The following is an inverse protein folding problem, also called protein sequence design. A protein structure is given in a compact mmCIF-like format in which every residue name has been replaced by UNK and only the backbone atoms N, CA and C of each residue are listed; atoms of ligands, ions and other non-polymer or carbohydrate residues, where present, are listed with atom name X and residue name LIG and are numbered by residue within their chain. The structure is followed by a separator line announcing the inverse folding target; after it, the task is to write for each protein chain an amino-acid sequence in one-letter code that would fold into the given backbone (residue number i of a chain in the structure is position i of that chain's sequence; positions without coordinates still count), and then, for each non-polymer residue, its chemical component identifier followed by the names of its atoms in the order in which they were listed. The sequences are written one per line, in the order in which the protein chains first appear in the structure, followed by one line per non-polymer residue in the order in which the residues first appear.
data_IF_701481586370
#
_entry.id   IF_701481586370
#
_cell.length_a   1.000
_cell.length_b   1.000
_cell.length_c   1.000
_cell.angle_alpha   90.00
_cell.angle_beta   90.00
_cell.angle_gamma   90.00
#
_symmetry.space_group_name_H-M   'P 1'
#
loop_
_entity.id
_entity.type
_entity.pdbx_description
1 polymer ?
#
# COMPACT_ATOMS: atom_id res chain seq x y z
N UNK A 1 0.27 -19.02 5.51
CA UNK A 1 -0.40 -17.53 5.87
C UNK A 1 -0.51 -16.85 4.92
N UNK A 2 -1.67 -16.09 4.66
CA UNK A 2 -1.84 -15.06 3.55
C UNK A 2 -1.08 -13.84 4.49
N UNK A 3 -0.61 -13.17 3.37
CA UNK A 3 0.11 -11.72 3.97
C UNK A 3 -1.08 -10.93 4.29
N UNK A 4 -1.21 -9.77 5.57
CA UNK A 4 -2.57 -8.79 5.82
C UNK A 4 -1.31 -7.53 5.39
N UNK A 5 -2.20 -6.51 5.30
CA UNK A 5 -1.53 -5.12 5.76
C UNK A 5 -2.30 -4.85 6.88
N UNK A 6 -1.72 -3.80 7.93
CA UNK A 6 -1.09 -3.46 9.30
C UNK A 6 -2.95 -2.54 9.16
N UNK A 7 -3.50 -3.19 9.93
CA UNK A 7 -5.52 -2.10 10.33
C UNK A 7 -5.40 -0.87 10.87
N UNK A 8 -4.10 -0.07 11.10
CA UNK A 8 -4.05 0.81 11.31
C UNK A 8 -3.88 1.92 9.68
N UNK A 9 -2.46 1.32 9.20
CA UNK A 9 -2.84 1.54 7.39
C UNK A 9 -4.10 1.77 7.04
N UNK A 10 -4.75 0.48 6.76
CA UNK A 10 -6.19 0.06 6.33
C UNK A 10 -7.27 1.30 6.77
N UNK A 11 -7.36 1.90 7.87
CA UNK A 11 -8.26 2.96 8.64
C UNK A 11 -7.85 4.03 8.20
N UNK A 12 -6.13 4.32 8.03
CA UNK A 12 -5.76 5.61 7.84
C UNK A 12 -6.22 5.72 6.15
N UNK A 13 -6.10 5.23 5.17
CA UNK A 13 -6.54 4.94 3.75
C UNK A 13 -8.43 5.17 3.80
N UNK A 14 -9.06 4.22 4.62
CA UNK A 14 -10.62 4.88 4.56
C UNK A 14 -11.24 5.97 5.28
N UNK A 15 -10.16 6.28 6.54
CA UNK A 15 -10.72 7.97 6.51
C UNK A 15 -10.32 8.84 5.56
N UNK A 16 -9.14 8.67 4.82
CA UNK A 16 -8.95 9.61 3.27
C UNK A 16 -9.77 9.70 2.27
N UNK A 17 -10.26 8.48 2.28
CA UNK A 17 -11.15 8.50 1.12
C UNK A 17 -12.85 8.13 1.76
N UNK A 18 -13.08 8.96 3.37
CA UNK A 18 -14.27 9.09 4.00
C UNK A 18 -14.94 7.73 3.64
N UNK A 19 -14.59 5.89 3.52
CA UNK A 19 -15.57 5.24 3.71
C UNK A 19 -15.20 4.73 5.21
N UNK A 20 -16.22 3.75 4.80
CA UNK A 20 -16.91 2.88 6.43
C UNK A 20 -15.91 2.13 6.23
N UNK A 21 -15.75 1.14 7.09
CA UNK A 21 -15.25 -0.46 7.06
C UNK A 21 -16.13 -1.10 6.86
N UNK A 22 -17.54 -1.07 6.61
CA UNK A 22 -18.38 -2.21 6.30
C UNK A 22 -19.03 -1.56 4.62
N UNK A 23 -18.09 -0.34 4.45
CA UNK A 23 -18.78 0.16 2.98
C UNK A 23 -18.28 -1.10 1.80
N UNK A 24 -19.77 -1.52 1.14
CA UNK A 24 -19.48 -2.61 0.12
C UNK A 24 -18.71 -1.85 -0.96
N UNK A 25 -17.83 -2.83 -1.90
CA UNK A 25 -17.46 -2.50 -2.91
C UNK A 25 -17.30 -3.49 -3.90
N UNK A 26 -18.01 -3.32 -5.26
CA UNK A 26 -18.53 -4.21 -6.39
C UNK A 26 -17.67 -3.33 -6.91
N UNK A 27 -16.36 -4.60 -7.58
CA UNK A 27 -15.79 -4.22 -8.74
C UNK A 27 -16.09 -4.75 -10.10
N UNK A 28 -16.04 -3.87 -10.75
CA UNK A 28 -16.27 -4.82 -12.22
C UNK A 28 -15.58 -4.14 -13.16
N UNK A 29 -14.01 -5.34 -13.78
CA UNK A 29 -13.10 -5.48 -14.63
C UNK A 29 -13.98 -6.10 -16.07
N UNK A 30 -13.29 -5.18 -17.37
CA UNK A 30 -13.35 -5.83 -18.07
C UNK A 30 -12.19 -6.74 -18.30
N UNK A 31 -10.89 -6.32 -17.69
CA UNK A 31 -9.73 -7.44 -18.23
C UNK A 31 -9.12 -8.00 -16.55
N UNK A 32 -8.68 -8.91 -17.05
CA UNK A 32 -7.39 -10.28 -15.71
C UNK A 32 -7.52 -8.92 -14.38
N UNK A 33 -8.00 -8.88 -13.40
CA UNK A 33 -7.88 -8.30 -12.38
C UNK A 33 -7.38 -9.47 -11.59
N UNK A 34 -6.71 -9.16 -10.43
CA UNK A 34 -6.59 -9.73 -8.63
C UNK A 34 -7.47 -9.58 -8.33
N UNK A 35 -8.02 -8.75 -7.97
CA UNK A 35 -9.14 -7.50 -7.34
C UNK A 35 -10.26 -8.90 -7.50
N UNK A 36 -11.18 -8.66 -6.40
CA UNK A 36 -12.42 -9.73 -6.08
C UNK A 36 -13.49 -8.86 -7.58
N UNK A 37 -13.75 -9.60 -8.66
CA UNK A 37 -15.24 -9.17 -9.39
C UNK A 37 -16.35 -9.54 -9.47
N UNK A 38 -17.51 -9.69 -9.64
CA UNK A 38 -18.89 -9.45 -9.75
C UNK A 38 -19.59 -9.64 -8.70
N UNK A 39 -19.43 -9.69 -7.13
CA UNK A 39 -19.74 -9.62 -5.58
C UNK A 39 -19.65 -8.36 -5.46
N UNK A 40 -20.51 -7.93 -4.19
CA UNK A 40 -19.58 -6.91 -3.13
C UNK A 40 -18.86 -7.40 -2.40
N UNK A 41 -17.48 -7.19 -2.25
CA UNK A 41 -16.90 -7.09 -1.09
C UNK A 41 -16.40 -5.92 -0.24
N UNK A 42 -16.48 -5.91 1.28
CA UNK A 42 -15.87 -4.51 1.98
C UNK A 42 -14.55 -3.67 1.44
N UNK A 43 -14.48 -2.92 1.80
CA UNK A 43 -13.44 -1.90 1.40
C UNK A 43 -12.44 -2.32 2.20
N UNK A 44 -12.60 -2.62 3.70
CA UNK A 44 -11.71 -3.43 4.47
C UNK A 44 -11.15 -4.70 4.08
N UNK A 45 -11.94 -5.03 3.49
CA UNK A 45 -10.89 -7.03 2.80
C UNK A 45 -10.22 -6.16 1.48
N UNK A 46 -10.44 -5.98 1.15
CA UNK A 46 -9.60 -5.54 -0.79
C UNK A 46 -8.54 -4.69 0.26
N UNK A 47 -8.80 -3.40 1.11
CA UNK A 47 -7.37 -2.99 1.38
C UNK A 47 -6.48 -3.72 2.40
N UNK A 48 -7.05 -5.05 3.00
CA UNK A 48 -6.62 -5.89 4.20
C UNK A 48 -5.70 -6.44 3.63
N UNK A 49 -6.21 -7.41 2.31
CA UNK A 49 -5.70 -8.52 2.04
C UNK A 49 -5.43 -8.74 0.60
N UNK A 50 -6.27 -8.08 -0.27
CA UNK A 50 -5.52 -8.15 -2.12
C UNK A 50 -4.64 -6.94 -2.44
N UNK A 51 -4.41 -6.14 -1.82
CA UNK A 51 -3.38 -4.72 -2.38
C UNK A 51 -2.14 -4.70 -1.18
N UNK A 52 -1.19 -4.23 -1.77
CA UNK A 52 -0.09 -3.67 -1.22
C UNK A 52 -0.18 -1.59 -0.71
N UNK A 53 -0.72 -1.74 0.41
CA UNK A 53 -0.08 0.07 0.61
C UNK A 53 0.80 0.42 1.19
N UNK A 54 1.93 -0.24 1.67
CA UNK A 54 3.27 0.63 2.23
C UNK A 54 4.29 0.83 1.21
N UNK A 55 4.35 -0.13 -0.06
CA UNK A 55 5.04 0.15 -0.91
C UNK A 55 5.31 2.02 -1.60
N UNK A 56 6.61 2.04 -2.23
CA UNK A 56 7.20 3.37 -1.98
C UNK A 56 6.57 3.99 -3.44
N UNK A 57 5.95 5.16 -3.57
CA UNK A 57 5.41 5.69 -4.67
C UNK A 57 6.47 5.94 -5.50
N UNK A 58 5.74 5.23 -6.92
CA UNK A 58 6.94 5.19 -8.15
C UNK A 58 6.38 6.51 -8.90
N UNK A 59 8.02 6.54 -9.68
CA UNK A 59 7.68 8.23 -10.40
C UNK A 59 6.27 8.20 -11.51
N UNK A 60 6.20 7.42 -12.18
CA UNK A 60 4.65 7.30 -13.17
C UNK A 60 3.55 7.78 -12.40
N UNK A 61 3.63 7.52 -11.07
CA UNK A 61 1.94 7.28 -10.09
C UNK A 61 2.33 8.91 -9.86
N UNK A 62 3.81 9.31 -9.18
CA UNK A 62 3.56 10.56 -8.78
C UNK A 62 3.29 11.77 -10.26
N UNK A 63 3.82 11.34 -11.27
CA UNK A 63 3.65 12.35 -12.43
C UNK A 63 1.83 12.01 -12.64
N UNK A 64 1.14 11.05 -12.23
CA UNK A 64 -0.68 10.88 -12.52
C UNK A 64 -1.06 11.77 -11.28
N UNK A 65 -0.16 11.83 -10.23
CA UNK A 65 -0.85 12.49 -9.01
C UNK A 65 -0.91 14.32 -9.49
N UNK A 66 0.95 14.50 -9.80
CA UNK A 66 0.74 16.07 -10.10
C UNK A 66 -0.08 16.20 -11.34
N UNK A 67 -0.79 15.33 -12.65
CA UNK A 67 -1.69 15.73 -13.01
C UNK A 67 -3.27 16.07 -12.50
N UNK A 68 -3.41 15.27 -11.21
CA UNK A 68 -4.93 15.53 -10.87
C UNK A 68 -4.91 16.17 -9.71
N UNK A 69 -3.66 17.10 -9.55
CA UNK A 69 -3.71 18.22 -8.14
C UNK A 69 -4.31 19.57 -8.89
N UNK A 70 -4.98 20.17 -8.32
CA UNK A 70 -5.73 21.57 -8.53
C UNK A 70 -4.53 22.82 -8.18
N UNK A 71 -3.85 22.64 -7.20
CA UNK A 71 -2.81 23.75 -6.91
C UNK A 71 -1.54 23.43 -7.57
N UNK A 72 -0.83 24.56 -8.88
CA UNK A 72 -0.04 24.80 -9.16
C UNK A 72 1.28 24.26 -8.63
N UNK A 73 1.27 25.25 -7.48
CA UNK A 73 2.36 24.86 -6.73
C UNK A 73 2.68 23.04 -6.43
N UNK A 74 1.46 22.79 -5.62
CA UNK A 74 1.85 21.36 -5.41
C UNK A 74 1.67 20.41 -7.12
N UNK A 75 1.63 20.71 -7.83
CA UNK A 75 1.77 20.09 -9.36
C UNK A 75 3.43 20.14 -9.46
N UNK A 76 4.06 21.33 -9.45
CA UNK A 76 5.23 21.99 -9.64
C UNK A 76 5.92 20.76 -8.41
N UNK A 77 5.97 20.67 -7.01
CA UNK A 77 6.42 20.25 -5.99
C UNK A 77 6.72 18.79 -6.58
N UNK A 78 5.32 18.25 -6.59
CA UNK A 78 5.01 16.48 -7.41
C UNK A 78 5.97 16.03 -8.81
N UNK A 79 6.20 17.30 -9.54
CA UNK A 79 7.15 16.77 -10.69
C UNK A 79 8.13 17.16 -10.32
N UNK A 80 8.84 17.52 -9.36
CA UNK A 80 10.11 18.29 -9.06
C UNK A 80 10.30 16.54 -8.54
N UNK A 81 9.62 16.12 -7.17
CA UNK A 81 9.57 14.63 -6.43
C UNK A 81 9.84 13.68 -7.56
N UNK A 82 9.15 13.72 -9.00
CA UNK A 82 9.15 12.54 -10.01
C UNK A 82 10.55 12.41 -10.44
N UNK A 83 11.30 14.04 -10.52
CA UNK A 83 13.06 13.80 -11.22
C UNK A 83 14.08 13.21 -10.26
N UNK A 84 14.85 14.72 -10.09
CA UNK A 84 16.04 14.33 -9.38
C UNK A 84 15.98 13.81 -8.05
N UNK A 85 14.78 14.40 -7.30
CA UNK A 85 14.03 14.60 -5.35
C UNK A 85 13.69 13.25 -5.42
N UNK A 86 13.51 12.05 -6.14
CA UNK A 86 12.91 11.18 -6.16
C UNK A 86 13.91 10.17 -5.48
N UNK A 87 14.84 9.85 -5.61
CA UNK A 87 16.15 9.62 -4.47
C UNK A 87 15.89 9.62 -3.01
N UNK A 88 16.19 10.93 -2.88
CA UNK A 88 16.02 11.37 -1.61
C UNK A 88 15.10 11.76 -1.02
N UNK A 89 14.06 11.61 -1.21
CA UNK A 89 12.84 12.75 -0.75
C UNK A 89 12.00 11.02 -0.97
N UNK A 90 11.67 10.71 -1.58
CA UNK A 90 10.86 9.23 -2.03
C UNK A 90 11.46 7.89 -1.59
N UNK A 91 12.19 7.21 -2.09
CA UNK A 91 13.02 6.14 -1.59
C UNK A 91 14.14 5.85 -0.46
N UNK A 92 14.16 6.75 -0.14
CA UNK A 92 15.52 6.67 1.10
C UNK A 92 14.30 7.03 2.20
N UNK A 93 12.95 7.76 2.15
CA UNK A 93 12.30 7.81 3.02
C UNK A 93 10.74 7.26 2.94
N UNK A 94 10.48 6.04 1.82
CA UNK A 94 9.58 5.42 1.64
C UNK A 94 8.47 5.74 1.68
N UNK A 95 8.12 6.84 0.79
CA UNK A 95 7.12 7.09 1.42
C UNK A 95 5.80 6.67 -0.11
N UNK A 96 4.92 5.95 0.66
CA UNK A 96 3.47 5.98 -0.17
C UNK A 96 2.72 6.44 -0.78
N UNK A 97 2.05 5.81 -1.50
CA UNK A 97 0.80 6.50 -2.38
C UNK A 97 -0.01 7.71 -1.44
N UNK A 98 -0.46 7.00 -0.04
CA UNK A 98 -0.82 7.46 1.13
C UNK A 98 -0.25 8.84 2.05
N UNK A 99 1.09 8.65 1.91
CA UNK A 99 1.39 9.82 2.54
C UNK A 99 1.71 10.77 1.56
N UNK A 100 1.46 10.66 0.40
CA UNK A 100 1.38 12.09 -0.60
C UNK A 100 0.53 12.57 -0.36
N UNK A 101 -0.86 11.70 -0.57
CA UNK A 101 -2.50 12.09 -0.51
C UNK A 101 -2.70 12.94 0.66
N UNK A 102 -1.97 12.82 1.83
CA UNK A 102 -1.72 13.63 2.93
C UNK A 102 -1.31 14.60 3.26
N UNK A 103 0.40 14.30 2.50
CA UNK A 103 0.88 15.73 2.61
C UNK A 103 0.23 16.93 1.08
N UNK A 104 -0.23 16.69 0.12
CA UNK A 104 -0.76 17.57 -1.06
C UNK A 104 -1.94 17.13 -1.13
N UNK A 105 -3.29 17.66 -0.06
CA UNK A 105 -4.66 17.95 -0.63
C UNK A 105 -5.30 18.11 -1.46
N UNK A 106 -4.28 19.24 -2.56
CA UNK A 106 -5.51 19.61 -3.85
C UNK A 106 -5.22 18.25 -4.76
N UNK A 107 -4.45 17.30 -4.62
CA UNK A 107 -4.87 16.32 -5.37
C UNK A 107 -5.84 15.06 -5.26
N UNK A 108 -6.71 15.16 -6.03
CA UNK A 108 -8.25 14.96 -6.38
C UNK A 108 -8.19 13.43 -6.63
N UNK A 109 -7.81 12.47 -6.25
CA UNK A 109 -7.63 11.21 -6.27
C UNK A 109 -8.99 10.23 -5.84
N UNK A 110 -9.48 9.82 -6.82
CA UNK A 110 -10.39 8.64 -6.48
C UNK A 110 -10.35 7.65 -5.70
N UNK A 111 -11.25 6.75 -4.86
CA UNK A 111 -10.89 5.45 -4.54
C UNK A 111 -10.40 4.66 -5.73
N UNK A 112 -11.34 4.42 -6.59
CA UNK A 112 -11.12 3.25 -7.77
C UNK A 112 -9.69 3.62 -8.35
N UNK A 113 -9.45 4.66 -8.82
CA UNK A 113 -7.83 5.39 -9.27
C UNK A 113 -6.91 5.47 -8.07
N UNK A 114 -7.22 5.05 -6.76
CA UNK A 114 -6.37 4.41 -5.90
C UNK A 114 -6.03 3.31 -6.29
N UNK A 115 -6.80 2.44 -5.94
CA UNK A 115 -6.79 0.79 -6.00
C UNK A 115 -6.32 0.47 -7.57
N UNK A 116 -6.32 1.10 -8.63
CA UNK A 116 -5.84 0.58 -9.64
C UNK A 116 -4.16 0.95 -10.18
N UNK A 117 -3.71 2.18 -9.00
CA UNK A 117 -1.91 2.40 -8.79
C UNK A 117 -1.62 1.45 -8.11
N UNK A 118 -2.45 0.90 -6.92
CA UNK A 118 -1.76 -0.43 -6.22
C UNK A 118 -1.12 -1.38 -6.66
N UNK A 119 -0.27 -2.00 -6.49
CA UNK A 119 0.16 -3.66 -6.49
C UNK A 119 -0.83 -4.51 -6.11
N UNK A 120 -0.73 -5.79 -6.60
CA UNK A 120 -1.49 -6.45 -5.82
C UNK A 120 -0.39 -7.12 -4.71
N UNK A 121 -1.03 -7.74 -3.53
CA UNK A 121 -0.11 -8.52 -2.26
C UNK A 121 0.46 -9.48 -2.83
N UNK A 122 1.96 -9.73 -2.77
CA UNK A 122 2.57 -10.55 -3.29
C UNK A 122 2.13 -11.53 -1.82
N UNK A 123 2.79 -13.24 -2.30
CA UNK A 123 2.62 -14.03 -1.05
C UNK A 123 3.88 -13.95 -1.11
N UNK A 124 4.42 -13.85 0.72
CA UNK A 124 5.70 -14.42 1.05
C UNK A 124 6.14 -15.93 1.15
N UNK A 125 7.18 -16.08 0.92
CA UNK A 125 7.87 -17.29 0.74
C UNK A 125 8.73 -17.10 1.91
N UNK A 126 8.54 -18.26 3.28
CA UNK A 126 9.10 -18.30 3.78
C UNK A 126 10.26 -19.48 4.10
N UNK A 127 11.60 -19.69 4.45
CA UNK A 127 11.96 -20.52 5.03
C UNK A 127 11.97 -21.06 6.07
N UNK A 128 11.25 -22.87 6.17
CA UNK A 128 11.24 -23.69 7.17
C UNK A 128 11.96 -24.03 7.99
N UNK A 129 11.99 -23.63 8.97
CA UNK A 129 13.64 -23.70 9.88
C UNK A 129 13.41 -24.81 10.80
N UNK A 130 12.09 -26.03 10.67
CA UNK A 130 12.18 -27.00 11.21
C UNK A 130 12.91 -28.15 10.27
N UNK A 131 13.19 -29.75 10.99
CA UNK A 131 13.35 -30.48 9.86
C UNK A 131 12.31 -31.50 10.56
N UNK A 132 11.48 -31.92 9.03
CA UNK A 132 10.73 -33.23 9.24
C UNK A 132 11.14 -34.40 9.97
N UNK A 133 12.33 -34.92 10.42
CA UNK A 133 12.73 -35.71 11.13
C UNK A 133 12.68 -35.76 12.51
N UNK A 134 12.29 -34.25 12.94
CA UNK A 134 11.65 -33.94 14.39
C UNK A 134 10.48 -34.30 14.32
N UNK A 135 9.55 -33.65 13.91
CA UNK A 135 7.96 -33.87 13.80
C UNK A 135 7.62 -33.77 12.53
N UNK A 136 6.98 -34.15 11.67
CA UNK A 136 6.22 -34.09 10.41
C UNK A 136 5.10 -33.21 10.33
N UNK A 137 4.02 -33.24 11.59
CA UNK A 137 2.91 -32.27 12.35
C UNK A 137 3.16 -31.09 12.45
N UNK A 138 4.52 -30.71 12.67
CA UNK A 138 4.74 -29.08 13.23
C UNK A 138 5.36 -27.97 12.22
N UNK A 139 5.77 -27.63 11.67
CA UNK A 139 6.38 -26.26 10.94
C UNK A 139 6.94 -25.17 11.73
N UNK A 140 8.29 -24.95 12.39
CA UNK A 140 8.46 -24.04 12.94
C UNK A 140 9.37 -23.07 11.64
N UNK A 141 8.52 -21.57 12.03
CA UNK A 141 9.14 -20.02 11.07
C UNK A 141 9.98 -19.38 12.23
N UNK A 142 11.07 -19.14 11.64
CA UNK A 142 11.52 -17.84 12.72
C UNK A 142 11.36 -16.64 11.89
N UNK A 143 10.79 -15.60 11.95
CA UNK A 143 10.44 -14.59 11.75
C UNK A 143 11.03 -13.05 11.86
N UNK A 144 12.22 -12.39 11.20
CA UNK A 144 12.12 -10.90 11.83
C UNK A 144 11.34 -9.77 11.65
N UNK A 145 10.80 -9.34 12.63
CA UNK A 145 9.35 -8.42 13.08
C UNK A 145 10.43 -6.98 12.81
N UNK A 146 10.62 -6.39 11.77
CA UNK A 146 11.39 -5.15 11.79
C UNK A 146 10.08 -3.74 12.22
N UNK A 147 10.03 -3.58 13.36
CA UNK A 147 9.83 -2.63 14.08
C UNK A 147 10.73 -1.34 13.98
N UNK A 148 10.24 -0.45 13.36
CA UNK A 148 11.31 1.08 13.47
C UNK A 148 10.08 2.21 13.30
N UNK A 149 10.69 3.02 13.35
CA UNK A 149 9.74 4.40 13.40
C UNK A 149 9.76 4.77 12.31
N UNK A 150 8.51 5.06 11.10
CA UNK A 150 8.35 5.08 9.74
C UNK A 150 9.58 6.35 9.26
N UNK A 151 10.24 5.68 8.49
CA UNK A 151 11.05 6.73 7.67
C UNK A 151 10.72 8.12 6.82
N UNK A 152 9.30 8.26 6.76
CA UNK A 152 8.99 9.24 6.67
C UNK A 152 8.67 9.89 6.76
N UNK A 153 8.78 9.85 8.92
CA UNK A 153 7.98 10.59 9.71
C UNK A 153 7.03 10.73 10.05
N UNK A 154 5.78 9.79 9.61
CA UNK A 154 4.38 9.37 9.91
C UNK A 154 4.53 8.22 10.22
N UNK A 155 3.96 8.13 11.51
CA UNK A 155 3.67 6.46 12.59
C UNK A 155 5.29 5.56 12.54
N UNK A 156 4.58 4.09 12.59
CA UNK A 156 5.60 3.49 12.82
C UNK A 156 5.56 2.64 11.36
N UNK A 157 6.77 2.39 11.16
CA UNK A 157 7.04 1.03 9.98
C UNK A 157 6.90 0.27 10.17
N UNK A 158 5.58 -0.91 9.92
CA UNK A 158 5.94 -2.09 10.12
C UNK A 158 5.96 -2.68 8.95
N UNK A 159 7.75 -3.44 9.14
CA UNK A 159 8.09 -3.54 7.68
C UNK A 159 7.24 -5.51 8.11
N UNK A 160 6.32 -5.39 6.92
CA UNK A 160 6.34 -6.46 5.97
C UNK A 160 7.43 -7.55 6.21
N UNK A 161 7.59 -8.83 7.37
CA UNK A 161 8.63 -9.20 7.78
C UNK A 161 9.40 -9.80 6.33
N UNK A 162 10.92 -9.42 6.50
CA UNK A 162 11.68 -9.50 4.87
C UNK A 162 12.38 -9.93 5.55
N UNK A 163 13.31 -11.23 5.18
CA UNK A 163 14.56 -11.97 4.85
C UNK A 163 15.51 -11.69 5.56
#
# INVERSE_FOLDING_TARGET
MLPTNPSEVVHQVLKRFKLSTDTQIKITSSTETFLPTGYPVSAYTILCGYVELNQPISRKQLETLAALCKDENEQTQLQSLSGDAYQKEILDKRLAILDILEQYPSCDLSFPQYLRMLPSLRVRQYSISSSPLWNPESVTLTIDVLNAPALSGHGQYWGCPSK
#
